data_IF_450974196435
#
_entry.id   IF_450974196435
#
_cell.length_a   1.000
_cell.length_b   1.000
_cell.length_c   1.000
_cell.angle_alpha   90.00
_cell.angle_beta   90.00
_cell.angle_gamma   90.00
#
_symmetry.space_group_name_H-M   'P 1'
#
loop_
_entity.id
_entity.type
_entity.pdbx_description
1 polymer ?
#
# COMPACT_ATOMS: atom_id res chain seq x y z
N UNK A 1 9.90 -16.04 10.90
CA UNK A 1 11.19 -15.62 11.58
C UNK A 1 10.83 -15.00 12.39
N UNK A 2 12.02 -15.31 13.49
CA UNK A 2 11.75 -14.45 15.01
C UNK A 2 13.26 -13.77 14.94
N UNK A 3 12.64 -12.37 15.18
CA UNK A 3 13.58 -11.17 15.20
C UNK A 3 13.51 -10.06 16.49
N UNK A 4 14.64 -10.11 17.38
CA UNK A 4 14.62 -8.79 18.22
C UNK A 4 14.05 -7.37 17.56
N UNK A 5 13.32 -6.80 17.83
CA UNK A 5 13.48 -4.98 17.35
C UNK A 5 13.55 -3.74 19.07
N UNK A 6 14.56 -3.36 19.07
CA UNK A 6 14.66 -2.12 19.81
C UNK A 6 13.53 -1.37 19.83
N UNK A 7 12.42 -0.57 20.58
CA UNK A 7 11.49 0.46 20.76
C UNK A 7 11.72 0.79 21.45
N UNK A 8 11.64 2.43 21.77
CA UNK A 8 11.34 3.18 22.58
C UNK A 8 10.18 2.81 23.86
N UNK A 9 10.19 3.03 25.10
CA UNK A 9 9.38 2.16 25.58
C UNK A 9 7.88 3.03 25.87
N UNK A 10 8.09 4.09 25.43
CA UNK A 10 6.15 4.89 25.15
C UNK A 10 5.48 4.43 23.97
N UNK A 11 6.49 3.63 23.12
CA UNK A 11 5.82 3.16 21.77
C UNK A 11 5.57 1.85 22.32
N UNK A 12 6.12 0.78 23.21
CA UNK A 12 6.21 -0.28 23.43
C UNK A 12 4.40 -0.44 24.39
N UNK A 13 4.78 0.54 25.58
CA UNK A 13 3.52 0.94 26.31
C UNK A 13 2.34 1.17 25.34
N UNK A 14 2.38 2.09 24.60
CA UNK A 14 1.27 1.92 23.68
C UNK A 14 0.35 0.63 23.34
N UNK A 15 1.57 0.07 22.16
CA UNK A 15 1.25 -1.02 21.62
C UNK A 15 0.81 -1.71 22.51
N UNK A 16 0.90 -2.42 23.69
CA UNK A 16 1.09 -2.96 24.74
C UNK A 16 -0.73 -2.80 24.72
N UNK A 17 -1.04 -1.85 25.55
CA UNK A 17 -2.23 -1.20 25.53
C UNK A 17 -3.12 -1.19 24.34
N UNK A 18 -3.32 -0.99 23.34
CA UNK A 18 -3.59 -1.48 22.33
C UNK A 18 -3.66 -3.35 21.93
N UNK A 19 -2.96 -3.82 22.01
CA UNK A 19 -2.91 -4.88 21.60
C UNK A 19 -4.40 -5.86 23.15
N UNK A 20 -3.66 -5.40 24.43
CA UNK A 20 -4.80 -6.16 25.25
C UNK A 20 -6.85 -5.58 24.97
N UNK A 21 -6.94 -4.06 24.32
CA UNK A 21 -7.84 -3.67 24.02
C UNK A 21 -8.57 -4.16 23.06
N UNK A 22 -8.06 -4.90 21.97
CA UNK A 22 -8.30 -5.34 20.77
C UNK A 22 -8.50 -6.71 21.07
N UNK A 23 -7.78 -7.30 22.03
CA UNK A 23 -7.79 -8.62 22.66
C UNK A 23 -6.49 -9.62 21.34
N UNK A 24 -5.55 -8.69 21.21
CA UNK A 24 -4.49 -9.41 20.10
C UNK A 24 -3.35 -9.71 20.95
N UNK A 25 -2.56 -10.66 20.68
CA UNK A 25 -1.20 -10.60 20.97
C UNK A 25 -0.34 -10.03 20.38
N UNK A 26 0.71 -9.05 21.22
CA UNK A 26 1.69 -9.12 20.69
C UNK A 26 2.17 -8.85 19.37
N UNK A 27 2.66 -10.17 19.27
CA UNK A 27 2.95 -10.50 17.82
C UNK A 27 2.27 -10.06 17.02
N UNK A 28 0.87 -10.52 16.53
CA UNK A 28 -0.04 -10.57 15.98
C UNK A 28 -0.59 -9.10 15.69
N UNK A 29 0.16 -8.29 17.01
CA UNK A 29 -0.29 -6.31 16.76
C UNK A 29 0.70 -6.21 15.56
N UNK A 30 1.92 -6.24 16.09
CA UNK A 30 2.96 -5.97 15.19
C UNK A 30 3.38 -6.51 13.49
N UNK A 31 2.60 -7.99 13.97
CA UNK A 31 2.91 -8.37 12.23
C UNK A 31 1.73 -7.47 11.63
N UNK A 32 0.54 -7.34 12.12
CA UNK A 32 -0.77 -6.11 11.08
C UNK A 32 -0.25 -5.10 10.95
N UNK A 33 0.70 -4.31 11.85
CA UNK A 33 1.07 -3.15 11.54
C UNK A 33 2.24 -3.26 10.90
N UNK A 34 3.04 -4.37 10.87
CA UNK A 34 3.88 -3.82 9.38
C UNK A 34 3.51 -4.42 8.09
N UNK A 35 2.35 -5.20 7.99
CA UNK A 35 1.73 -5.71 6.93
C UNK A 35 1.16 -4.50 6.34
N UNK A 36 0.67 -3.53 7.37
CA UNK A 36 -0.20 -2.49 6.77
C UNK A 36 0.54 -0.96 6.63
N UNK A 37 1.95 -1.19 7.06
CA UNK A 37 3.22 -0.35 6.92
C UNK A 37 3.82 -0.67 5.24
N UNK A 38 3.94 -2.08 4.99
CA UNK A 38 4.47 -2.71 3.68
C UNK A 38 3.75 -2.38 2.50
N UNK A 39 2.12 -2.37 2.63
CA UNK A 39 1.13 -2.26 2.07
C UNK A 39 1.29 -1.19 1.19
N UNK A 40 1.31 0.06 2.46
CA UNK A 40 1.42 1.41 1.66
C UNK A 40 2.50 1.77 0.71
N UNK A 41 3.53 1.27 1.06
CA UNK A 41 5.15 1.53 0.24
C UNK A 41 4.76 0.57 -1.03
N UNK A 42 4.06 -0.70 -1.08
CA UNK A 42 3.98 -1.62 -2.24
C UNK A 42 3.94 -1.07 -3.45
N UNK A 43 3.44 -0.11 -3.81
CA UNK A 43 3.51 0.63 -5.16
C UNK A 43 4.81 0.10 -6.36
N UNK A 44 5.70 -0.13 -5.80
CA UNK A 44 6.82 -0.76 -6.69
C UNK A 44 6.55 -2.17 -7.01
N UNK A 45 5.89 -2.97 -6.37
CA UNK A 45 4.84 -4.41 -6.41
C UNK A 45 3.82 -4.10 -6.99
N UNK A 46 3.06 -3.86 -7.07
CA UNK A 46 1.45 -3.03 -7.98
C UNK A 46 2.54 -2.71 -9.41
N UNK A 47 2.88 -1.79 -9.70
CA UNK A 47 3.72 -1.41 -10.77
C UNK A 47 4.27 -2.76 -11.78
N UNK A 48 5.27 -3.84 -10.80
CA UNK A 48 5.65 -4.92 -11.11
C UNK A 48 4.67 -5.87 -11.80
N UNK A 49 3.90 -6.17 -11.11
CA UNK A 49 2.61 -6.79 -11.05
C UNK A 49 1.18 -6.08 -12.93
N UNK A 50 1.28 -5.16 -12.55
CA UNK A 50 0.84 -4.27 -13.76
C UNK A 50 1.75 -4.68 -15.17
N UNK A 51 3.33 -4.40 -14.94
CA UNK A 51 4.03 -4.57 -15.78
C UNK A 51 4.07 -5.94 -16.51
N UNK A 52 3.99 -7.02 -15.55
CA UNK A 52 3.59 -8.62 -15.87
C UNK A 52 2.55 -8.65 -16.79
N UNK A 53 1.27 -7.75 -16.66
CA UNK A 53 0.37 -8.32 -17.44
C UNK A 53 0.77 -7.68 -18.31
N UNK A 54 0.57 -6.45 -18.65
CA UNK A 54 1.02 -5.54 -19.55
C UNK A 54 2.28 -6.08 -20.54
N UNK A 55 2.64 -6.45 -20.16
CA UNK A 55 3.81 -7.25 -21.06
C UNK A 55 3.50 -8.56 -21.61
N UNK A 56 1.91 -8.64 -21.82
CA UNK A 56 1.70 -10.04 -22.64
C UNK A 56 0.28 -9.38 -23.26
N UNK A 57 -0.15 -8.21 -22.65
CA UNK A 57 -1.33 -7.46 -23.09
C UNK A 57 -1.27 -5.90 -23.38
N UNK A 58 -1.66 -5.54 -24.66
CA UNK A 58 -1.56 -3.97 -24.64
C UNK A 58 -2.15 -3.88 -23.64
N UNK A 59 -1.26 -2.47 -22.74
CA UNK A 59 -2.12 -1.34 -22.07
C UNK A 59 -2.64 -0.08 -23.21
N UNK A 60 -3.06 0.18 -23.92
CA UNK A 60 -3.45 1.24 -24.74
C UNK A 60 -4.87 0.85 -24.50
N UNK A 61 -5.30 2.25 -24.12
CA UNK A 61 -6.74 2.53 -24.32
C UNK A 61 -7.15 2.38 -25.70
N UNK A 62 -8.94 2.08 -26.07
CA UNK A 62 -9.34 2.63 -26.88
C UNK A 62 -9.32 4.15 -27.35
N UNK A 63 -8.93 4.60 -28.80
CA UNK A 63 -8.60 5.75 -29.05
C UNK A 63 -9.91 6.19 -29.18
N UNK A 64 -11.22 6.14 -29.21
CA UNK A 64 -12.02 7.32 -29.09
C UNK A 64 -12.85 7.42 -27.30
N UNK A 65 -11.95 6.03 -26.50
CA UNK A 65 -11.89 6.38 -25.21
C UNK A 65 -11.16 7.67 -24.50
N UNK A 66 -9.85 7.27 -25.17
CA UNK A 66 -8.44 8.18 -24.75
C UNK A 66 -9.09 9.36 -25.72
N UNK A 67 -9.50 9.89 -26.44
CA UNK A 67 -10.05 11.15 -26.72
C UNK A 67 -10.97 11.50 -25.74
N UNK A 68 -12.25 10.97 -25.51
CA UNK A 68 -12.96 11.30 -24.45
C UNK A 68 -12.66 11.81 -23.28
N UNK A 69 -11.70 11.15 -22.67
CA UNK A 69 -11.13 11.29 -21.68
C UNK A 69 -10.12 12.65 -21.54
N UNK A 70 -9.66 13.01 -22.89
CA UNK A 70 -8.71 14.20 -23.00
C UNK A 70 -9.64 15.61 -22.77
N UNK A 71 -10.65 15.32 -23.40
CA UNK A 71 -11.84 16.18 -23.69
C UNK A 71 -12.56 16.76 -22.36
N UNK A 72 -12.83 15.68 -21.06
CA UNK A 72 -13.18 15.72 -19.83
C UNK A 72 -12.56 16.83 -18.99
N UNK A 73 -10.96 16.76 -19.41
CA UNK A 73 -10.06 17.97 -18.58
C UNK A 73 -10.46 19.04 -18.79
N UNK A 74 -9.96 20.01 -17.84
CA UNK A 74 -10.26 21.52 -18.13
C UNK A 74 -9.21 21.90 -18.73
N UNK A 75 -9.74 22.72 -19.88
CA UNK A 75 -8.67 23.75 -20.24
C UNK A 75 -7.67 24.34 -19.55
N UNK A 76 -6.26 23.97 -19.15
CA UNK A 76 -5.64 24.50 -18.29
C UNK A 76 -4.53 25.79 -19.04
N UNK A 77 -4.25 26.87 -19.19
CA UNK A 77 -3.61 27.43 -19.86
C UNK A 77 -2.31 27.31 -18.99
N UNK A 78 -1.34 26.41 -19.14
CA UNK A 78 -0.20 26.34 -19.10
C UNK A 78 1.18 27.07 -19.78
#
# INVERSE_FOLDING_TARGET
MKTAISLPDSVFEEAEALAQQLGLSRSELYTKALETYLKKYNRNQILHQLNQVYSKESSELDPVVARMQLMSLAREDW
#
